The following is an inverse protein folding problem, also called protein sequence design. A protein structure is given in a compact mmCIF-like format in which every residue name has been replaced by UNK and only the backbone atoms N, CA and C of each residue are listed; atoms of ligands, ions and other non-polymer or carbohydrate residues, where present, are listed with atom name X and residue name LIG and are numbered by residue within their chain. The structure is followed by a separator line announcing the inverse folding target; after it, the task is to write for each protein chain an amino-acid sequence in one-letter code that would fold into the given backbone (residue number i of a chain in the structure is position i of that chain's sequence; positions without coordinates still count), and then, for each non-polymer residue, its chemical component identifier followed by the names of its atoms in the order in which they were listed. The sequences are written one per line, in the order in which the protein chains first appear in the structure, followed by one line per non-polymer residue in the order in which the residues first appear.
data_IF_879319301833
#
_entry.id   IF_879319301833
#
_cell.length_a   1.000
_cell.length_b   1.000
_cell.length_c   1.000
_cell.angle_alpha   90.00
_cell.angle_beta   90.00
_cell.angle_gamma   90.00
#
_symmetry.space_group_name_H-M   'P 1'
#
loop_
_entity.id
_entity.type
_entity.pdbx_description
1 polymer ?
#
# COMPACT_ATOMS: atom_id res chain seq x y z
N UNK A 1 -4.61 2.37 37.55
CA UNK A 1 -3.27 2.45 36.94
C UNK A 1 -2.78 1.76 36.00
N UNK A 2 -3.68 1.73 34.51
CA UNK A 2 -3.63 1.16 33.34
C UNK A 2 -1.84 0.92 32.99
N UNK A 3 -1.61 -0.44 33.16
CA UNK A 3 -0.40 -0.57 32.72
C UNK A 3 0.03 -0.61 31.51
N UNK A 4 -0.04 0.62 30.47
CA UNK A 4 0.08 0.96 29.25
C UNK A 4 1.01 -0.20 28.85
N UNK A 5 1.06 -1.47 28.19
CA UNK A 5 2.01 -2.23 27.34
C UNK A 5 2.81 -1.63 27.20
N UNK A 6 4.18 -1.01 27.71
CA UNK A 6 5.23 -0.54 26.66
C UNK A 6 5.71 -1.39 25.41
N UNK A 7 5.36 -1.71 24.61
CA UNK A 7 5.53 -1.99 23.19
C UNK A 7 6.98 -1.25 23.20
N UNK A 8 8.15 -2.03 23.12
CA UNK A 8 9.31 -1.75 22.69
C UNK A 8 8.83 -1.38 20.74
N UNK A 9 8.68 -0.05 20.72
CA UNK A 9 8.31 0.61 19.56
C UNK A 9 9.38 -0.27 18.03
N UNK A 10 8.45 -1.15 17.38
CA UNK A 10 9.21 -2.10 16.82
C UNK A 10 9.80 -3.43 17.27
N UNK A 11 8.94 -4.62 16.76
CA UNK A 11 9.53 -4.80 15.42
C UNK A 11 8.36 -6.22 14.69
N UNK A 12 7.15 -6.22 14.77
CA UNK A 12 6.39 -7.44 14.48
C UNK A 12 6.50 -7.45 12.82
N UNK A 13 6.56 -5.77 12.48
CA UNK A 13 6.52 -6.06 10.77
C UNK A 13 8.13 -5.87 10.42
N UNK A 14 8.99 -5.56 11.23
CA UNK A 14 10.44 -5.73 10.93
C UNK A 14 10.66 -7.23 10.85
N UNK A 15 10.13 -8.03 12.11
CA UNK A 15 10.89 -9.16 12.39
C UNK A 15 10.48 -10.39 11.32
N UNK A 16 8.88 -9.70 10.81
CA UNK A 16 8.04 -10.59 9.20
C UNK A 16 9.30 -10.01 8.30
N UNK A 17 9.27 -8.84 7.71
CA UNK A 17 10.27 -8.24 7.00
C UNK A 17 11.78 -9.14 6.79
N UNK A 18 12.22 -9.33 7.53
CA UNK A 18 13.46 -10.00 7.97
C UNK A 18 13.38 -11.50 7.66
N UNK A 19 12.17 -12.16 8.43
CA UNK A 19 11.87 -13.65 8.17
C UNK A 19 11.58 -13.77 6.37
N UNK A 20 10.78 -13.33 5.76
CA UNK A 20 10.68 -13.45 5.02
C UNK A 20 11.87 -13.08 3.66
N UNK A 21 12.54 -12.49 4.06
CA UNK A 21 13.56 -11.98 3.50
C UNK A 21 13.35 -10.95 2.43
N UNK A 22 12.41 -10.39 2.35
CA UNK A 22 11.83 -8.97 1.56
C UNK A 22 11.32 -7.65 2.07
N UNK A 23 11.63 -6.85 1.52
CA UNK A 23 11.16 -4.96 2.26
C UNK A 23 11.53 -4.15 1.50
N UNK A 24 11.66 -3.15 2.10
CA UNK A 24 11.82 -1.54 1.51
C UNK A 24 12.76 -1.80 0.35
N UNK A 25 13.87 -2.44 0.60
CA UNK A 25 14.99 -2.45 -0.04
C UNK A 25 14.90 -3.30 -1.61
N UNK A 26 14.44 -4.16 -1.62
CA UNK A 26 13.72 -4.85 -2.60
C UNK A 26 12.45 -4.02 -3.67
N UNK A 27 11.45 -3.97 -2.73
CA UNK A 27 10.19 -3.61 -3.37
C UNK A 27 10.35 -2.32 -4.14
N UNK A 28 10.72 -0.96 -3.45
CA UNK A 28 10.91 -0.12 -3.84
C UNK A 28 11.73 0.19 -5.29
N UNK A 29 12.52 -0.61 -5.61
CA UNK A 29 13.32 -0.56 -6.83
C UNK A 29 12.33 -0.78 -8.00
N UNK A 30 11.05 -1.75 -7.85
CA UNK A 30 9.76 -2.18 -8.44
C UNK A 30 10.05 -0.97 -9.73
N UNK A 31 9.87 -1.29 -10.81
CA UNK A 31 9.13 -0.11 -11.37
C UNK A 31 7.61 -0.69 -12.45
N UNK A 32 7.00 0.68 -12.64
CA UNK A 32 5.38 0.21 -13.43
C UNK A 32 6.21 -0.42 -14.94
N UNK A 33 4.72 -1.07 -15.31
CA UNK A 33 3.59 -1.45 -14.75
C UNK A 33 3.70 -2.47 -13.92
N UNK A 34 2.53 -3.01 -13.51
CA UNK A 34 1.75 -4.32 -12.82
C UNK A 34 2.66 -4.46 -11.64
N UNK A 35 2.89 -3.66 -10.94
CA UNK A 35 3.77 -3.82 -9.41
C UNK A 35 3.52 -4.41 -8.59
N UNK A 36 1.77 -4.61 -8.28
CA UNK A 36 1.11 -5.37 -7.34
C UNK A 36 1.50 -6.67 -7.92
N UNK A 37 1.48 -7.17 -9.24
CA UNK A 37 1.86 -8.44 -9.84
C UNK A 37 3.59 -9.09 -9.67
N UNK A 38 4.43 -8.10 -9.86
CA UNK A 38 5.63 -7.89 -9.52
C UNK A 38 6.01 -7.99 -8.62
N UNK A 39 5.28 -7.59 -7.24
CA UNK A 39 5.40 -7.49 -5.87
C UNK A 39 5.27 -9.61 -5.59
N UNK A 40 3.80 -10.05 -6.12
CA UNK A 40 2.74 -10.96 -5.72
C UNK A 40 4.21 -12.27 -6.39
N UNK A 41 4.49 -11.66 -7.63
CA UNK A 41 5.37 -12.98 -7.98
C UNK A 41 7.04 -12.81 -7.27
N UNK A 42 7.29 -12.50 -6.80
CA UNK A 42 8.63 -12.36 -5.75
C UNK A 42 7.83 -13.72 -4.30
N UNK A 43 6.81 -12.52 -3.91
CA UNK A 43 5.94 -13.43 -2.62
C UNK A 43 5.63 -14.54 -3.18
N UNK A 44 5.01 -15.54 -4.13
CA UNK A 44 4.69 -16.42 -4.17
C UNK A 44 5.97 -17.65 -4.45
N UNK A 45 7.31 -17.40 -4.41
CA UNK A 45 8.23 -18.20 -4.21
C UNK A 45 9.24 -18.32 -3.13
N UNK A 46 8.48 -17.62 -1.78
CA UNK A 46 9.12 -17.29 -0.56
C UNK A 46 8.90 -18.84 -0.12
N UNK A 47 9.37 -18.69 0.96
CA UNK A 47 8.90 -20.24 2.15
C UNK A 47 7.94 -19.59 2.95
N UNK A 48 6.69 -20.35 3.02
CA UNK A 48 5.49 -19.64 3.53
C UNK A 48 4.33 -19.54 2.88
N UNK A 49 4.99 -18.93 1.38
CA UNK A 49 3.66 -18.76 0.43
C UNK A 49 3.79 -19.72 -1.09
N UNK A 50 5.23 -20.27 -1.43
CA UNK A 50 5.37 -21.31 -2.00
C UNK A 50 4.11 -22.39 -1.95
N UNK A 51 3.60 -22.93 -2.82
CA UNK A 51 2.92 -24.40 -2.57
C UNK A 51 1.65 -24.12 -1.80
N UNK A 52 1.40 -23.34 -1.08
CA UNK A 52 0.12 -22.80 -0.35
C UNK A 52 -1.07 -22.25 -0.91
N UNK A 53 -1.25 -22.80 -2.16
CA UNK A 53 -2.45 -22.37 -3.24
C UNK A 53 -3.15 -20.79 -3.07
N UNK A 54 -2.34 -20.03 -2.47
CA UNK A 54 -2.95 -18.64 -2.59
C UNK A 54 -2.76 -17.95 -3.87
N UNK A 55 -4.05 -17.22 -4.11
CA UNK A 55 -4.20 -16.31 -4.81
C UNK A 55 -3.44 -15.05 -4.44
N UNK A 56 -3.47 -13.48 -5.74
CA UNK A 56 -2.91 -12.48 -5.14
C UNK A 56 -3.94 -12.02 -4.68
N UNK A 57 -5.53 -12.76 -4.24
CA UNK A 57 -6.15 -11.59 -3.73
C UNK A 57 -6.25 -12.19 -2.34
N UNK A 58 -5.73 -13.35 -1.91
CA UNK A 58 -5.44 -13.91 -0.93
C UNK A 58 -4.40 -13.18 -0.33
N UNK A 59 -3.21 -12.67 -0.41
CA UNK A 59 -1.79 -11.92 -0.43
C UNK A 59 -2.30 -10.58 0.12
N UNK A 60 -3.15 -9.96 -0.69
CA UNK A 60 -3.67 -8.67 -0.72
C UNK A 60 -4.61 -8.57 0.45
N UNK A 61 -5.54 -9.66 1.22
CA UNK A 61 -6.68 -9.86 1.75
C UNK A 61 -7.84 -9.22 1.08
N UNK A 62 -8.05 -9.44 -0.15
CA UNK A 62 -9.00 -8.56 -0.91
C UNK A 62 -10.00 -9.96 -1.57
N UNK A 63 -9.38 -11.03 -1.01
CA UNK A 63 -10.68 -12.23 -1.65
C UNK A 63 -11.75 -12.21 -0.87
N UNK A 64 -12.90 -13.06 -1.67
CA UNK A 64 -14.11 -13.04 -0.82
C UNK A 64 -14.04 -13.25 0.66
N UNK A 65 -14.74 -12.56 2.04
CA UNK A 65 -14.48 -13.57 2.87
C UNK A 65 -15.56 -14.71 3.49
N UNK A 66 -15.40 -15.38 3.93
CA UNK A 66 -16.48 -16.48 4.15
C UNK A 66 -17.51 -16.05 5.21
N UNK A 67 -16.83 -15.05 5.72
CA UNK A 67 -17.64 -14.43 7.02
C UNK A 67 -18.62 -13.63 6.67
N UNK A 68 -18.43 -12.70 5.48
CA UNK A 68 -18.86 -11.29 5.44
C UNK A 68 -20.13 -11.79 3.94
N UNK A 69 -19.83 -12.83 3.26
CA UNK A 69 -20.51 -13.26 1.95
C UNK A 69 -20.62 -12.30 1.09
N UNK A 70 -19.68 -11.28 0.43
CA UNK A 70 -20.27 -10.14 0.28
C UNK A 70 -18.67 -10.12 -0.50
N UNK A 71 -18.90 -9.27 -1.68
CA UNK A 71 -17.70 -8.78 -2.55
C UNK A 71 -16.88 -7.47 -1.85
N UNK A 72 -16.01 -6.91 -1.73
CA UNK A 72 -15.76 -5.35 -1.42
C UNK A 72 -15.74 -4.75 -2.23
N UNK A 73 -16.08 -3.64 -1.28
CA UNK A 73 -16.13 -2.39 -2.68
C UNK A 73 -14.31 -1.70 -2.95
N UNK A 74 -14.82 -0.63 -4.49
CA UNK A 74 -13.22 -0.83 -4.36
C UNK A 74 -12.68 0.32 -3.25
N UNK A 75 -12.98 1.36 -2.85
CA UNK A 75 -12.38 1.92 -1.33
C UNK A 75 -12.32 1.03 -0.53
N UNK A 76 -12.80 -0.24 -0.04
CA UNK A 76 -12.25 -0.91 0.88
C UNK A 76 -11.01 -2.06 0.32
N UNK A 77 -11.31 -2.87 -0.81
CA UNK A 77 -10.25 -2.98 -1.69
C UNK A 77 -8.72 -2.01 -1.50
N UNK A 78 -8.99 -1.12 -1.83
CA UNK A 78 -7.79 0.07 -1.83
C UNK A 78 -7.03 -0.07 -0.43
N UNK A 79 -8.05 0.63 0.96
CA UNK A 79 -7.59 0.14 1.74
C UNK A 79 -6.79 -1.05 2.38
N UNK A 80 -7.06 -1.92 1.75
CA UNK A 80 -7.02 -3.11 2.21
C UNK A 80 -5.58 -3.40 1.85
N UNK A 81 -5.17 -3.18 0.50
CA UNK A 81 -3.80 -3.51 -0.44
C UNK A 81 -3.08 -2.39 0.02
N UNK A 82 -3.36 -1.10 0.68
CA UNK A 82 -2.54 0.02 0.73
C UNK A 82 -2.04 -0.10 2.04
N UNK A 83 -2.46 -1.29 2.97
CA UNK A 83 -2.30 -1.41 4.08
C UNK A 83 -1.56 -2.55 4.16
N UNK A 84 -1.71 -3.60 3.32
CA UNK A 84 -0.42 -4.63 3.06
C UNK A 84 0.49 -3.73 2.29
N UNK A 85 0.66 -3.06 1.68
CA UNK A 85 2.26 -2.83 1.20
C UNK A 85 2.88 -1.86 2.20
N UNK A 86 2.02 -1.07 3.28
CA UNK A 86 2.84 -0.53 4.47
C UNK A 86 3.54 -1.46 5.38
N UNK A 87 2.89 -2.97 5.27
CA UNK A 87 3.11 -4.00 6.01
C UNK A 87 4.84 -4.36 5.30
N UNK A 88 4.61 -4.82 4.03
CA UNK A 88 5.51 -5.47 3.54
C UNK A 88 6.54 -5.25 3.20
N UNK A 89 6.52 -3.43 3.39
CA UNK A 89 7.69 -2.71 2.55
C UNK A 89 7.58 -1.36 1.48
N UNK A 90 6.28 -1.80 0.51
CA UNK A 90 6.56 -0.78 -0.47
C UNK A 90 5.90 0.35 -0.42
N UNK A 91 6.70 1.25 -0.72
CA UNK A 91 6.46 2.97 -0.61
C UNK A 91 5.69 3.16 0.86
N UNK A 92 6.24 2.11 2.27
CA UNK A 92 5.98 2.78 3.44
C UNK A 92 5.61 3.83 3.78
N UNK A 93 4.61 4.16 4.41
CA UNK A 93 4.40 5.17 5.69
C UNK A 93 5.75 5.27 6.64
N UNK A 94 6.20 6.33 7.39
CA UNK A 94 7.50 6.37 7.99
C UNK A 94 7.32 6.80 9.32
N UNK A 95 7.53 6.74 10.27
CA UNK A 95 8.06 7.49 11.49
C UNK A 95 6.14 6.92 12.28
N UNK A 96 5.97 5.83 12.50
CA UNK A 96 4.32 5.70 12.78
C UNK A 96 4.43 5.81 14.45
N UNK A 97 5.86 5.57 14.98
CA UNK A 97 6.19 5.64 16.46
C UNK A 97 5.80 7.17 16.76
N UNK A 98 5.21 8.04 16.23
CA UNK A 98 4.76 9.16 16.32
C UNK A 98 3.41 9.62 15.61
N UNK A 99 2.69 9.69 16.66
CA UNK A 99 1.02 9.83 16.39
C UNK A 99 0.87 11.39 15.44
N UNK A 100 1.53 11.73 15.17
CA UNK A 100 1.36 13.11 14.01
C UNK A 100 1.68 12.36 12.61
N UNK A 101 2.28 11.42 12.65
CA UNK A 101 2.69 10.48 11.32
C UNK A 101 1.18 8.99 11.89
N UNK A 102 1.45 8.98 11.92
CA UNK A 102 0.13 7.86 12.38
C UNK A 102 -1.03 8.49 11.99
N UNK A 103 -1.36 9.64 12.17
CA UNK A 103 -2.78 10.39 12.03
C UNK A 103 -2.37 10.62 10.13
N UNK A 104 -1.30 10.66 9.49
CA UNK A 104 -1.00 11.37 8.46
C UNK A 104 -1.00 10.03 7.88
N UNK A 105 -0.58 9.19 7.78
CA UNK A 105 -0.71 7.74 6.87
C UNK A 105 -2.05 7.56 7.36
N UNK A 106 -3.33 7.26 8.23
CA UNK A 106 -4.53 7.11 8.19
C UNK A 106 -5.42 7.84 7.35
N UNK A 107 -4.86 9.65 6.97
CA UNK A 107 -5.21 10.38 5.88
C UNK A 107 -4.62 9.56 4.78
N UNK A 108 -3.65 9.27 4.22
CA UNK A 108 -2.92 9.09 2.98
C UNK A 108 -3.95 7.84 2.69
N UNK A 109 -4.24 7.11 3.14
CA UNK A 109 -4.82 5.46 3.30
C UNK A 109 -6.63 5.98 2.98
N UNK A 110 -6.89 7.02 3.62
CA UNK A 110 -8.62 7.14 3.56
C UNK A 110 -8.52 8.00 1.70
N UNK A 111 -7.57 8.92 1.71
CA UNK A 111 -7.44 9.99 0.36
C UNK A 111 -7.48 9.20 -0.92
N UNK A 112 -6.57 7.85 -0.57
CA UNK A 112 -6.56 6.72 -1.36
C UNK A 112 -7.73 6.16 -1.79
N UNK A 113 -8.35 5.70 -0.89
CA UNK A 113 -9.52 5.06 -0.53
C UNK A 113 -10.80 5.57 -1.10
N UNK A 114 -10.89 6.63 -1.20
CA UNK A 114 -11.80 8.13 -1.14
C UNK A 114 -12.01 8.09 -2.83
N UNK A 115 -11.08 8.90 -3.31
CA UNK A 115 -10.26 8.78 -4.84
C UNK A 115 -10.32 8.10 -5.69
N UNK A 116 -10.59 6.79 -5.34
CA UNK A 116 -11.32 5.57 -6.15
C UNK A 116 -11.96 5.94 -6.78
N UNK A 117 -13.11 6.98 -6.63
CA UNK A 117 -14.79 7.42 -7.36
C UNK A 117 -14.57 8.54 -7.72
N UNK A 118 -13.49 9.52 -7.71
CA UNK A 118 -12.91 10.42 -7.97
C UNK A 118 -12.35 10.25 -9.85
N UNK A 119 -12.66 11.64 -10.42
CA UNK A 119 -11.95 11.81 -11.60
C UNK A 119 -10.38 11.72 -12.01
N UNK A 120 -9.59 12.74 -10.65
CA UNK A 120 -8.37 12.45 -10.22
C UNK A 120 -8.25 13.10 -9.05
N UNK A 121 -6.64 12.62 -8.47
CA UNK A 121 -6.27 12.32 -7.38
C UNK A 121 -5.06 13.10 -7.59
N UNK A 122 -4.54 14.11 -6.76
CA UNK A 122 -3.25 14.71 -6.87
C UNK A 122 -2.55 14.95 -5.55
N UNK A 123 -1.24 14.75 -5.81
CA UNK A 123 -0.30 14.70 -4.43
C UNK A 123 0.82 15.35 -4.88
N UNK A 124 1.75 15.78 -4.16
CA UNK A 124 3.14 16.28 -4.26
C UNK A 124 4.12 15.30 -3.43
N UNK A 125 3.33 14.28 -2.75
CA UNK A 125 4.09 12.70 -2.39
C UNK A 125 4.29 12.13 -3.59
N UNK A 126 5.29 11.90 -3.84
CA UNK A 126 5.96 10.73 -5.09
C UNK A 126 6.05 9.19 -4.80
N UNK A 127 6.07 9.28 -3.52
CA UNK A 127 5.75 7.53 -2.49
C UNK A 127 4.65 7.10 -2.44
N UNK A 128 3.82 8.40 -2.25
CA UNK A 128 2.20 8.13 -1.85
C UNK A 128 1.03 8.16 -3.29
N UNK A 129 2.05 9.19 -4.26
CA UNK A 129 1.70 8.54 -6.05
C UNK A 129 1.99 7.43 -6.71
N UNK A 130 3.26 7.26 -6.47
CA UNK A 130 3.59 5.44 -6.78
C UNK A 130 3.13 4.52 -6.23
N UNK A 131 2.20 4.41 -4.76
CA UNK A 131 1.48 3.76 -4.25
C UNK A 131 0.30 3.40 -4.93
N UNK A 132 -0.31 4.41 -4.66
CA UNK A 132 -1.57 5.05 -5.61
C UNK A 132 -1.76 4.31 -6.41
N UNK A 133 -0.77 4.34 -7.92
CA UNK A 133 -0.94 3.88 -8.99
C UNK A 133 -0.67 2.46 -9.41
N UNK A 134 0.09 2.57 -8.78
CA UNK A 134 -0.15 0.54 -8.46
C UNK A 134 -1.13 -0.55 -7.96
N UNK A 135 -1.78 0.62 -6.91
CA UNK A 135 -2.94 -0.04 -6.69
C UNK A 135 -4.32 0.00 -7.85
N UNK A 136 -4.87 1.57 -7.94
CA UNK A 136 -5.56 1.71 -9.39
C UNK A 136 -5.30 0.75 -10.09
N UNK A 137 -4.19 0.84 -11.44
CA UNK A 137 -3.85 -0.17 -11.73
C UNK A 137 -4.52 -1.59 -11.99
N UNK A 138 -3.54 -2.27 -10.71
CA UNK A 138 -4.36 -3.29 -10.29
C UNK A 138 -6.28 -3.85 -9.63
N UNK A 139 -6.65 -2.59 -9.79
CA UNK A 139 -7.90 -2.79 -9.64
C UNK A 139 -8.34 -2.32 -10.62
N UNK A 140 -7.88 -1.61 -11.75
CA UNK A 140 -8.72 -1.11 -13.15
C UNK A 140 -9.52 -0.27 -12.50
N UNK A 141 -9.01 0.97 -11.71
CA UNK A 141 -9.83 1.93 -10.96
C UNK A 141 -9.26 3.50 -12.00
N UNK A 142 -10.14 3.88 -12.90
CA UNK A 142 -10.34 5.05 -13.92
C UNK A 142 -9.78 6.20 -13.15
N UNK A 143 -9.39 6.50 -11.90
CA UNK A 143 -9.06 8.25 -11.25
C UNK A 143 -7.63 8.19 -11.55
N UNK A 144 -7.68 9.39 -12.50
CA UNK A 144 -6.06 9.89 -12.92
C UNK A 144 -5.40 10.15 -11.56
N UNK A 145 -3.90 9.37 -11.26
CA UNK A 145 -3.40 9.86 -9.88
C UNK A 145 -2.42 10.75 -10.58
N UNK A 146 -1.94 11.97 -10.02
CA UNK A 146 -1.25 12.84 -10.74
C UNK A 146 -0.06 13.24 -9.63
N UNK A 147 1.13 13.31 -10.07
CA UNK A 147 2.37 14.10 -9.03
C UNK A 147 2.23 15.22 -9.32
N UNK A 148 2.19 16.47 -8.16
CA UNK A 148 1.92 17.67 -8.10
C UNK A 148 3.54 18.14 -8.02
N UNK A 149 4.07 19.16 -8.62
CA UNK A 149 6.15 19.83 -8.79
C UNK A 149 5.47 21.07 -8.71
N UNK A 150 6.75 21.93 -8.07
CA UNK A 150 6.58 23.48 -8.84
C UNK A 150 7.97 23.48 -9.48
N UNK A 151 8.34 24.09 -10.93
CA UNK A 151 8.72 24.40 -11.38
C UNK A 151 9.05 25.81 -11.84
N UNK A 152 9.88 26.35 -11.97
CA UNK A 152 10.22 28.30 -12.06
C UNK A 152 8.31 28.96 -11.60
N UNK A 153 7.98 28.55 -10.05
CA UNK A 153 6.99 28.98 -9.70
C UNK A 153 5.77 28.65 -10.44
N UNK A 154 6.00 27.68 -11.43
CA UNK A 154 4.73 27.02 -12.03
C UNK A 154 4.32 25.45 -11.59
N UNK A 155 2.45 25.21 -11.44
CA UNK A 155 1.99 24.52 -10.84
C UNK A 155 2.23 23.16 -12.28
N UNK A 156 3.08 22.21 -12.11
CA UNK A 156 3.46 21.20 -13.40
C UNK A 156 2.69 20.00 -13.00
N UNK A 157 1.47 19.61 -13.31
CA UNK A 157 0.75 18.49 -13.17
C UNK A 157 1.53 17.13 -13.98
N UNK A 158 1.86 15.78 -13.39
CA UNK A 158 2.42 14.72 -14.15
C UNK A 158 1.52 13.70 -13.91
N UNK A 159 0.81 13.01 -15.33
CA UNK A 159 0.19 12.03 -15.02
C UNK A 159 0.72 10.89 -15.80
N UNK A 160 0.52 9.49 -15.49
CA UNK A 160 1.22 8.20 -16.20
C UNK A 160 0.41 7.73 -16.93
#
# INVERSE_FOLDING_TARGET
MTKHIRETGQSGVNNYRVSVGMGPKELNNLKPPRVIEKIWQAYQQLDGYKDQGYTIENFLGIATNPIYRREMHSHEKVTAIYNVLNVIGYKTDSKLDRENRHIAAISDAAHASIASYANCLLSADEAFVSKVRAIYEFLGVSTEVALVTLVDDEIVVKSE
#
